data_IF_376557127664
#
_entry.id   IF_376557127664
#
_cell.length_a   1.000
_cell.length_b   1.000
_cell.length_c   1.000
_cell.angle_alpha   90.00
_cell.angle_beta   90.00
_cell.angle_gamma   90.00
#
_symmetry.space_group_name_H-M   'P 1'
#
loop_
_entity.id
_entity.type
_entity.pdbx_description
1 polymer ?
#
# COMPACT_ATOMS: atom_id res chain seq x y z
N UNK A 1 5.25 -33.83 26.63
CA UNK A 1 6.30 -32.57 25.66
C UNK A 1 4.96 -31.49 25.71
N UNK A 2 4.93 -30.56 26.75
CA UNK A 2 4.17 -29.43 26.44
C UNK A 2 4.28 -28.42 25.34
N UNK A 3 3.25 -28.23 24.30
CA UNK A 3 3.22 -27.12 23.44
C UNK A 3 3.46 -25.89 23.89
N UNK A 4 4.56 -25.38 24.48
CA UNK A 4 4.69 -23.99 24.49
C UNK A 4 3.29 -23.25 23.66
N UNK A 5 2.05 -22.63 24.58
CA UNK A 5 1.35 -21.67 24.45
C UNK A 5 1.70 -20.37 23.59
N UNK A 6 2.47 -20.34 22.40
CA UNK A 6 3.01 -19.14 21.69
C UNK A 6 1.54 -18.12 21.94
N UNK A 7 1.91 -16.81 22.64
CA UNK A 7 0.57 -15.80 22.41
C UNK A 7 0.21 -15.74 21.36
N UNK A 8 -0.47 -15.81 20.34
CA UNK A 8 -1.35 -15.14 19.24
C UNK A 8 -0.46 -14.01 18.64
N UNK A 9 0.01 -14.11 17.69
CA UNK A 9 0.54 -12.73 17.07
C UNK A 9 -0.56 -12.14 16.70
N UNK A 10 -0.35 -11.03 16.47
CA UNK A 10 -1.28 -9.73 16.85
C UNK A 10 -0.90 -9.30 15.02
N UNK A 11 -1.91 -8.36 14.59
CA UNK A 11 -1.80 -7.47 13.42
C UNK A 11 -1.12 -7.84 11.32
N UNK A 12 -0.31 -7.21 11.56
CA UNK A 12 0.28 -7.88 10.02
C UNK A 12 1.23 -9.40 10.76
N UNK A 13 1.79 -9.53 11.65
CA UNK A 13 2.56 -10.37 12.24
C UNK A 13 2.00 -11.87 11.98
N UNK A 14 0.91 -11.86 12.42
CA UNK A 14 -0.20 -13.14 12.33
C UNK A 14 -0.72 -13.02 10.80
N UNK A 15 -0.82 -12.26 9.94
CA UNK A 15 -1.26 -12.09 8.54
C UNK A 15 0.38 -12.64 8.07
N UNK A 16 1.54 -12.62 7.85
CA UNK A 16 2.39 -13.25 7.58
C UNK A 16 2.49 -14.86 7.94
N UNK A 17 1.64 -15.03 9.10
CA UNK A 17 1.98 -16.84 9.66
C UNK A 17 1.01 -17.42 8.83
N UNK A 18 -0.19 -16.81 8.31
CA UNK A 18 -1.13 -17.35 8.08
C UNK A 18 -0.88 -17.54 6.58
N UNK A 19 0.12 -16.17 6.24
CA UNK A 19 0.58 -16.70 4.51
C UNK A 19 1.34 -17.83 4.51
N UNK A 20 2.62 -17.92 5.45
CA UNK A 20 2.62 -18.85 5.76
C UNK A 20 2.47 -20.83 5.46
N UNK A 21 1.11 -20.92 5.47
CA UNK A 21 0.92 -21.87 5.27
C UNK A 21 1.26 -22.71 3.69
N UNK A 22 1.49 -21.95 2.63
CA UNK A 22 1.94 -21.96 1.39
C UNK A 22 3.39 -21.05 1.09
N UNK A 23 4.15 -21.60 2.09
CA UNK A 23 5.52 -20.43 1.95
C UNK A 23 6.32 -20.36 0.86
N UNK A 24 6.23 -21.39 0.04
CA UNK A 24 7.13 -21.60 -0.78
C UNK A 24 6.56 -21.04 -2.24
N UNK A 25 5.21 -20.61 -2.41
CA UNK A 25 5.01 -19.78 -3.52
C UNK A 25 4.72 -18.41 -2.63
N UNK A 26 4.85 -18.24 -1.81
CA UNK A 26 4.74 -16.75 -0.87
C UNK A 26 6.19 -16.18 -1.20
N UNK A 27 7.11 -17.52 -0.75
CA UNK A 27 9.00 -16.83 -1.13
C UNK A 27 9.10 -16.39 -2.55
N UNK A 28 8.57 -17.48 -3.57
CA UNK A 28 8.71 -17.53 -4.60
C UNK A 28 8.00 -15.89 -5.40
N UNK A 29 6.98 -15.78 -5.14
CA UNK A 29 6.40 -14.35 -5.21
C UNK A 29 6.98 -13.29 -4.56
N UNK A 30 7.67 -13.44 -3.49
CA UNK A 30 8.12 -12.08 -3.18
C UNK A 30 10.00 -11.68 -3.73
N UNK A 31 10.50 -12.84 -3.94
CA UNK A 31 11.69 -12.49 -4.78
C UNK A 31 11.45 -12.39 -6.20
N UNK A 32 10.32 -12.67 -6.59
CA UNK A 32 9.83 -11.95 -8.27
C UNK A 32 9.37 -10.73 -8.36
N UNK A 33 8.71 -10.36 -7.47
CA UNK A 33 8.17 -9.16 -6.79
C UNK A 33 9.43 -8.16 -7.04
N UNK A 34 10.23 -8.19 -5.86
CA UNK A 34 12.03 -7.84 -5.63
C UNK A 34 12.53 -7.50 -7.20
N UNK A 35 12.52 -8.47 -7.82
CA UNK A 35 13.42 -8.49 -9.45
C UNK A 35 12.46 -8.04 -10.38
N UNK A 36 11.11 -7.97 -10.18
CA UNK A 36 10.12 -7.01 -11.18
C UNK A 36 10.18 -5.24 -10.12
N UNK A 37 11.10 -5.19 -9.13
CA UNK A 37 10.96 -3.38 -8.71
C UNK A 37 12.44 -3.07 -9.20
N UNK A 38 12.93 -4.32 -9.06
CA UNK A 38 14.25 -3.44 -9.73
C UNK A 38 14.32 -3.38 -11.48
N UNK A 39 13.89 -4.76 -12.11
CA UNK A 39 14.28 -4.08 -13.31
C UNK A 39 13.24 -3.40 -13.67
N UNK A 40 11.85 -2.53 -12.93
CA UNK A 40 11.47 -1.12 -13.04
C UNK A 40 12.30 0.16 -13.67
N UNK A 41 13.41 -0.16 -12.96
CA UNK A 41 14.35 1.15 -13.12
C UNK A 41 15.79 0.80 -14.48
N UNK A 42 15.29 -0.05 -15.51
CA UNK A 42 16.11 -0.57 -16.45
C UNK A 42 15.75 0.79 -17.42
N UNK A 43 14.74 1.02 -17.49
CA UNK A 43 14.40 2.25 -18.81
C UNK A 43 14.97 3.55 -17.88
N UNK A 44 14.93 4.29 -16.50
CA UNK A 44 15.41 4.94 -16.49
C UNK A 44 17.20 5.60 -16.87
N UNK A 45 17.47 4.27 -16.16
CA UNK A 45 18.89 3.59 -17.06
C UNK A 45 19.23 4.24 -18.13
N UNK A 46 18.61 3.36 -18.90
CA UNK A 46 18.34 3.58 -20.63
C UNK A 46 18.26 4.84 -20.94
N UNK A 47 17.36 5.74 -20.71
CA UNK A 47 17.05 6.95 -20.80
C UNK A 47 18.10 7.73 -20.38
N UNK A 48 18.72 8.02 -19.39
CA UNK A 48 20.06 8.58 -18.32
C UNK A 48 20.95 8.34 -19.52
N UNK A 49 21.42 7.10 -20.21
CA UNK A 49 22.07 7.11 -21.22
C UNK A 49 22.17 7.95 -22.87
N UNK A 50 21.02 7.63 -23.00
CA UNK A 50 20.90 8.15 -24.55
C UNK A 50 20.65 9.82 -24.25
N UNK A 51 20.31 10.84 -22.94
CA UNK A 51 20.26 11.83 -22.74
C UNK A 51 21.73 12.34 -22.49
N UNK A 52 22.83 11.48 -21.75
CA UNK A 52 24.24 12.09 -22.41
C UNK A 52 24.77 12.17 -23.48
N UNK A 53 24.16 10.98 -24.29
CA UNK A 53 25.04 11.06 -25.75
C UNK A 53 24.61 11.92 -26.52
N UNK A 54 23.46 12.56 -26.19
CA UNK A 54 22.77 13.51 -27.22
C UNK A 54 23.32 14.91 -26.69
N UNK A 55 23.44 15.19 -25.83
CA UNK A 55 24.15 16.00 -24.75
C UNK A 55 25.35 16.41 -25.35
N UNK A 56 26.25 15.45 -25.29
CA UNK A 56 27.60 15.26 -24.93
C UNK A 56 27.77 15.26 -26.40
N UNK A 57 27.35 15.39 -27.61
CA UNK A 57 27.00 15.31 -29.03
C UNK A 57 26.88 16.87 -29.28
N UNK A 58 26.39 17.43 -28.37
CA UNK A 58 26.07 19.18 -28.82
C UNK A 58 27.31 19.56 -29.11
N UNK A 59 27.00 20.91 -30.30
CA UNK A 59 26.14 21.32 -31.03
C UNK A 59 25.85 20.55 -32.78
N UNK A 60 27.12 19.25 -32.54
CA UNK A 60 27.54 18.94 -33.80
C UNK A 60 26.48 17.04 -33.65
N UNK A 61 25.44 16.80 -34.09
CA UNK A 61 24.85 15.68 -33.79
C UNK A 61 25.40 14.77 -35.01
N UNK A 62 25.96 14.80 -35.93
CA UNK A 62 26.98 14.15 -36.87
C UNK A 62 27.83 13.08 -36.43
N UNK A 63 28.19 13.76 -35.06
CA UNK A 63 29.38 12.32 -34.02
C UNK A 63 28.23 11.37 -33.02
N UNK A 64 27.21 11.53 -32.94
CA UNK A 64 26.40 10.41 -32.79
C UNK A 64 26.13 9.05 -32.67
N UNK A 65 26.42 8.07 -32.08
CA UNK A 65 26.47 6.67 -32.63
C UNK A 65 25.24 6.28 -32.51
N UNK A 66 24.17 6.25 -33.49
CA UNK A 66 22.38 5.98 -33.82
C UNK A 66 22.77 4.19 -33.18
N UNK A 67 23.34 3.53 -33.50
CA UNK A 67 23.74 2.17 -33.74
C UNK A 67 23.22 1.90 -32.22
N UNK A 68 24.23 2.70 -31.37
CA UNK A 68 23.95 2.62 -29.56
C UNK A 68 23.02 3.26 -28.81
N UNK A 69 22.27 4.07 -29.53
CA UNK A 69 21.52 4.95 -29.06
C UNK A 69 19.87 3.53 -29.37
N UNK A 70 20.00 3.32 -30.45
CA UNK A 70 18.69 2.27 -30.96
C UNK A 70 19.07 1.35 -30.04
N UNK A 71 20.37 0.62 -29.55
CA UNK A 71 20.44 -0.51 -28.54
C UNK A 71 19.76 -0.57 -27.36
N UNK A 72 19.98 1.11 -26.80
CA UNK A 72 19.23 1.54 -25.68
C UNK A 72 18.30 2.04 -25.73
N UNK A 73 17.49 2.15 -27.03
CA UNK A 73 15.90 2.25 -26.83
C UNK A 73 14.86 0.41 -26.97
N UNK A 74 16.02 -0.17 -27.37
CA UNK A 74 15.76 -1.88 -27.00
C UNK A 74 15.74 -2.33 -25.94
N UNK A 75 17.06 -1.63 -24.97
CA UNK A 75 17.26 -1.74 -23.63
C UNK A 75 15.97 -1.70 -22.57
N UNK A 76 15.64 -0.27 -23.09
CA UNK A 76 14.30 0.83 -22.95
C UNK A 76 12.86 -0.59 -22.68
N UNK A 77 12.56 -1.34 -24.11
CA UNK A 77 11.57 -1.97 -24.37
C UNK A 77 11.39 -3.02 -23.57
N UNK A 78 13.12 -4.01 -23.42
CA UNK A 78 13.06 -5.17 -22.63
C UNK A 78 13.20 -5.20 -21.31
N UNK A 79 13.27 -3.71 -20.66
CA UNK A 79 13.61 -3.44 -19.45
C UNK A 79 12.16 -3.81 -18.80
N UNK A 80 11.54 -2.80 -19.59
CA UNK A 80 9.76 -2.85 -19.31
C UNK A 80 9.29 -4.49 -19.49
N UNK A 81 9.42 -4.53 -20.30
CA UNK A 81 8.63 -6.06 -20.98
C UNK A 81 8.98 -7.44 -19.61
N UNK A 82 10.24 -6.95 -19.20
CA UNK A 82 10.77 -8.14 -18.46
C UNK A 82 10.07 -7.29 -16.91
N UNK A 83 10.62 -6.38 -16.27
CA UNK A 83 9.29 -5.87 -15.43
C UNK A 83 8.11 -6.66 -15.48
N UNK A 84 7.05 -6.46 -16.56
CA UNK A 84 5.72 -6.99 -16.37
C UNK A 84 6.22 -8.42 -16.59
N UNK A 85 6.66 -9.03 -17.13
CA UNK A 85 6.87 -10.58 -17.00
C UNK A 85 7.41 -11.08 -15.53
N UNK A 86 8.12 -10.57 -14.55
CA UNK A 86 8.48 -10.47 -13.33
C UNK A 86 7.47 -10.52 -12.55
N UNK A 87 6.55 -9.66 -12.59
CA UNK A 87 5.19 -9.04 -11.86
C UNK A 87 4.15 -9.76 -12.28
N UNK A 88 4.00 -10.23 -13.29
CA UNK A 88 2.77 -11.06 -13.41
C UNK A 88 2.97 -12.47 -13.07
N UNK A 89 4.64 -12.47 -13.00
CA UNK A 89 4.66 -13.84 -12.57
C UNK A 89 4.50 -14.58 -10.91
N UNK A 90 5.06 -13.28 -10.34
CA UNK A 90 5.05 -13.05 -9.11
C UNK A 90 3.31 -12.90 -8.57
N UNK A 91 2.57 -12.37 -9.59
CA UNK A 91 1.33 -12.49 -9.21
C UNK A 91 -0.07 -13.90 -9.50
N UNK A 92 1.30 -14.56 -10.45
CA UNK A 92 0.52 -15.94 -10.21
C UNK A 92 0.88 -17.09 -9.73
N UNK A 93 2.30 -16.71 -8.32
CA UNK A 93 2.50 -17.34 -7.42
C UNK A 93 1.59 -16.87 -6.47
N UNK A 94 1.61 -15.34 -6.35
CA UNK A 94 0.81 -14.87 -5.05
C UNK A 94 -0.89 -15.62 -4.93
N UNK A 95 -1.62 -15.24 -6.13
CA UNK A 95 -2.87 -16.03 -6.10
C UNK A 95 -3.44 -17.44 -6.27
N UNK A 96 -2.05 -18.26 -6.28
CA UNK A 96 -2.35 -19.40 -5.70
C UNK A 96 -2.15 -20.01 -4.10
N UNK A 97 -0.94 -19.18 -4.10
CA UNK A 97 -0.82 -19.33 -2.53
C UNK A 97 -1.86 -19.12 -1.50
N UNK A 98 -2.57 -17.49 -2.45
CA UNK A 98 -4.07 -16.76 -1.53
C UNK A 98 -5.09 -17.86 -1.37
N UNK A 99 -4.87 -19.19 -2.63
CA UNK A 99 -6.34 -19.39 -2.64
C UNK A 99 -6.13 -21.05 -2.18
N UNK A 100 -5.21 -21.35 -1.68
CA UNK A 100 -4.31 -22.16 -1.42
C UNK A 100 -5.08 -22.52 0.16
N UNK A 101 -4.68 -20.77 0.70
CA UNK A 101 -4.50 -20.69 1.98
C UNK A 101 -6.08 -20.36 1.91
N UNK A 102 -6.95 -19.40 1.65
CA UNK A 102 -8.43 -19.28 1.71
C UNK A 102 -8.75 -20.46 1.79
N UNK A 103 -9.09 -21.65 0.83
CA UNK A 103 -9.25 -23.16 0.96
C UNK A 103 -9.48 -23.26 2.19
N UNK A 104 -7.77 -23.75 2.75
CA UNK A 104 -7.50 -24.18 3.96
C UNK A 104 -8.02 -23.59 5.35
N UNK A 105 -8.28 -22.16 5.49
CA UNK A 105 -8.79 -21.43 6.00
C UNK A 105 -10.42 -21.61 6.51
N UNK A 106 -10.96 -21.55 5.37
CA UNK A 106 -12.52 -21.92 5.48
C UNK A 106 -13.12 -23.25 5.86
N UNK A 107 -12.24 -24.36 5.17
CA UNK A 107 -12.21 -26.11 5.65
C UNK A 107 -11.72 -25.79 6.97
N UNK A 108 -10.88 -25.55 7.71
CA UNK A 108 -9.79 -25.86 9.19
C UNK A 108 -11.27 -24.77 10.17
N UNK A 109 -12.00 -23.64 9.58
CA UNK A 109 -13.00 -22.85 10.38
C UNK A 109 -14.10 -23.56 10.45
N UNK A 110 -15.04 -23.73 9.50
CA UNK A 110 -16.42 -24.82 9.30
C UNK A 110 -15.73 -26.36 9.90
N UNK A 111 -14.34 -26.84 10.35
CA UNK A 111 -14.88 -28.08 10.58
C UNK A 111 -14.78 -27.58 12.54
N UNK A 112 -14.16 -26.47 12.58
CA UNK A 112 -14.02 -25.97 14.05
C UNK A 112 -15.57 -26.02 14.30
N UNK A 113 -15.91 -24.70 13.22
CA UNK A 113 -17.58 -24.95 13.70
C UNK A 113 -18.51 -25.59 14.23
N UNK A 114 -18.50 -27.25 13.37
CA UNK A 114 -18.98 -27.89 13.38
C UNK A 114 -18.56 -29.13 15.15
N UNK A 115 -17.92 -28.64 15.92
CA UNK A 115 -17.23 -29.39 17.02
C UNK A 115 -17.94 -28.07 18.40
N UNK A 116 -17.47 -27.42 18.17
CA UNK A 116 -18.14 -26.25 19.14
C UNK A 116 -19.99 -26.50 19.65
N UNK A 117 -20.08 -26.20 20.89
CA UNK A 117 -21.97 -26.23 21.46
C UNK A 117 -21.96 -25.60 20.66
N UNK A 118 -23.81 -26.08 20.56
CA UNK A 118 -24.94 -25.73 19.54
C UNK A 118 -25.21 -24.31 20.59
N UNK A 119 -25.01 -24.02 21.95
CA UNK A 119 -25.02 -22.52 22.48
C UNK A 119 -24.38 -21.42 22.05
N UNK A 120 -23.21 -21.99 21.80
CA UNK A 120 -22.30 -20.44 20.69
C UNK A 120 -22.76 -20.37 19.64
N UNK A 121 -23.42 -21.08 18.78
CA UNK A 121 -24.08 -20.78 17.31
C UNK A 121 -25.37 -19.89 17.56
N UNK A 122 -26.13 -20.32 19.09
CA UNK A 122 -27.21 -19.78 19.39
C UNK A 122 -26.39 -18.26 19.51
N UNK A 123 -26.28 -17.77 20.36
CA UNK A 123 -25.29 -16.58 21.01
C UNK A 123 -24.85 -15.65 19.81
N UNK A 124 -23.85 -16.40 18.98
CA UNK A 124 -23.00 -15.36 18.24
C UNK A 124 -24.13 -14.83 16.95
N UNK A 125 -24.99 -16.05 16.48
CA UNK A 125 -25.71 -16.29 15.54
C UNK A 125 -24.98 -16.56 13.92
N UNK A 126 -25.81 -16.93 13.04
CA UNK A 126 -25.37 -17.02 11.95
C UNK A 126 -24.92 -16.29 11.04
N UNK A 127 -25.19 -15.07 10.89
CA UNK A 127 -25.11 -13.42 10.08
C UNK A 127 -23.71 -13.25 10.70
N UNK A 128 -23.36 -13.96 11.66
CA UNK A 128 -21.94 -12.97 11.89
C UNK A 128 -20.80 -14.12 11.86
N UNK A 129 -21.08 -15.30 12.08
CA UNK A 129 -20.39 -16.76 11.42
C UNK A 129 -20.16 -16.29 9.83
N UNK A 130 -21.42 -16.33 9.43
CA UNK A 130 -20.88 -16.26 8.01
C UNK A 130 -19.97 -14.69 7.22
N UNK A 131 -20.48 -13.63 8.26
CA UNK A 131 -19.66 -12.48 7.69
C UNK A 131 -18.04 -12.77 7.92
N UNK A 132 -17.75 -13.63 9.13
CA UNK A 132 -16.47 -13.81 8.96
C UNK A 132 -15.88 -14.73 8.22
N UNK A 133 -16.57 -15.61 7.40
CA UNK A 133 -16.04 -16.44 6.69
C UNK A 133 -15.91 -16.29 5.07
N UNK A 134 -16.98 -14.88 5.10
CA UNK A 134 -17.27 -14.65 3.52
C UNK A 134 -16.64 -13.34 3.30
N UNK A 135 -16.51 -12.61 4.31
CA UNK A 135 -16.16 -11.17 4.31
C UNK A 135 -14.05 -11.09 4.66
N UNK A 136 -14.43 -11.42 6.21
CA UNK A 136 -13.10 -11.13 7.04
C UNK A 136 -11.96 -12.18 6.14
N UNK A 137 -12.34 -13.71 5.88
CA UNK A 137 -11.40 -14.58 5.56
C UNK A 137 -10.37 -14.33 3.88
N UNK A 138 -11.84 -13.78 3.12
CA UNK A 138 -11.68 -12.93 1.68
C UNK A 138 -10.39 -11.47 1.66
N UNK A 139 -10.72 -11.46 2.38
CA UNK A 139 -9.47 -9.95 2.65
C UNK A 139 -8.53 -10.28 3.01
N UNK A 140 -8.17 -11.99 3.90
CA UNK A 140 -6.79 -12.00 3.36
C UNK A 140 -6.54 -12.74 2.32
N UNK A 141 -7.31 -13.29 1.34
CA UNK A 141 -7.08 -13.58 0.31
C UNK A 141 -6.15 -12.37 -0.64
N UNK A 142 -6.76 -11.27 -0.73
CA UNK A 142 -6.51 -9.92 -1.07
C UNK A 142 -5.19 -9.59 -0.72
N UNK A 143 -4.62 -9.55 0.91
CA UNK A 143 -3.74 -9.29 1.09
C UNK A 143 -2.36 -9.87 0.84
N UNK A 144 -3.04 -11.58 0.27
CA UNK A 144 -1.70 -12.57 -0.19
C UNK A 144 -1.42 -12.46 -1.42
N UNK A 145 -2.97 -12.26 -2.10
CA UNK A 145 -2.80 -12.40 -3.74
C UNK A 145 -2.22 -10.71 -3.76
N UNK A 146 -1.98 -9.23 -3.63
CA UNK A 146 -2.16 -8.19 -3.70
C UNK A 146 -1.26 -7.51 -3.05
N UNK A 147 -1.29 -7.35 -1.88
CA UNK A 147 -0.35 -6.31 -0.99
C UNK A 147 0.74 -7.21 -0.31
N UNK A 148 1.00 -8.29 -0.22
CA UNK A 148 2.63 -8.80 0.07
C UNK A 148 3.40 -8.79 -0.76
N UNK A 149 3.04 -8.99 -2.53
CA UNK A 149 3.80 -8.68 -3.47
C UNK A 149 3.92 -7.11 -3.62
N UNK A 150 2.97 -5.99 -3.19
CA UNK A 150 3.50 -4.97 -3.57
C UNK A 150 4.35 -4.65 -2.07
N UNK A 151 3.71 -5.28 -0.68
CA UNK A 151 5.10 -4.93 0.12
C UNK A 151 6.35 -4.90 -0.20
N UNK A 152 6.82 -6.03 -0.72
CA UNK A 152 8.33 -6.20 -1.31
C UNK A 152 8.73 -5.17 -2.11
N UNK A 153 7.40 -5.03 -3.31
CA UNK A 153 8.02 -4.34 -4.48
C UNK A 153 8.26 -2.64 -3.55
N UNK A 154 7.77 -2.11 -2.47
CA UNK A 154 8.00 -1.11 -1.73
C UNK A 154 8.67 -1.18 -1.04
N UNK A 155 9.39 -2.21 -0.22
CA UNK A 155 10.58 -2.30 0.19
C UNK A 155 11.88 -1.94 -0.46
N UNK A 156 11.91 -2.78 -1.66
CA UNK A 156 12.78 -2.79 -2.62
C UNK A 156 13.06 -1.83 -3.46
N UNK A 157 12.31 -0.92 -4.12
CA UNK A 157 11.99 0.30 -4.70
C UNK A 157 13.11 1.32 -3.80
N UNK A 158 12.62 1.98 -3.25
CA UNK A 158 13.20 3.00 -2.58
C UNK A 158 14.77 3.07 -2.79
N UNK A 159 15.34 1.42 -2.04
CA UNK A 159 16.42 1.21 -1.78
C UNK A 159 17.49 1.34 -3.20
N UNK A 160 17.03 0.73 -4.41
CA UNK A 160 17.20 1.07 -5.33
C UNK A 160 17.14 2.27 -5.77
N UNK A 161 15.97 2.84 -5.77
CA UNK A 161 15.96 4.64 -6.06
C UNK A 161 17.16 5.38 -5.66
N UNK A 162 17.50 4.74 -4.40
CA UNK A 162 18.39 5.82 -3.65
C UNK A 162 19.61 5.19 -4.08
N UNK A 163 19.86 4.35 -4.40
CA UNK A 163 21.07 3.79 -4.75
C UNK A 163 21.21 4.45 -6.36
N UNK A 164 20.52 4.52 -7.35
CA UNK A 164 20.13 4.98 -8.60
C UNK A 164 20.75 6.75 -8.30
N UNK A 165 19.75 7.41 -7.77
CA UNK A 165 20.55 8.65 -7.21
C UNK A 165 21.39 9.01 -6.70
N UNK A 166 22.56 8.30 -6.06
CA UNK A 166 24.02 8.53 -5.62
C UNK A 166 24.73 8.07 -6.14
N UNK A 167 24.64 7.27 -7.29
CA UNK A 167 25.37 7.11 -8.23
C UNK A 167 25.46 7.96 -9.05
N UNK A 168 24.39 8.66 -9.87
CA UNK A 168 24.48 9.62 -10.89
C UNK A 168 25.02 10.62 -10.61
N UNK A 169 24.42 11.59 -9.36
CA UNK A 169 25.40 12.60 -8.95
C UNK A 169 24.54 12.58 -7.41
N UNK A 170 25.91 12.28 -6.45
CA UNK A 170 25.50 11.96 -4.94
C UNK A 170 25.58 13.53 -4.34
N UNK A 171 25.47 15.00 -4.96
CA UNK A 171 24.65 16.07 -4.25
C UNK A 171 23.19 16.11 -4.43
N UNK A 172 23.08 15.81 -5.55
CA UNK A 172 21.54 15.84 -6.45
C UNK A 172 21.06 14.99 -5.20
N UNK A 173 21.52 13.91 -5.59
CA UNK A 173 20.81 12.89 -4.64
C UNK A 173 20.92 12.77 -3.05
N UNK A 174 21.90 13.84 -2.09
CA UNK A 174 21.74 14.43 -1.37
C UNK A 174 20.35 15.26 -1.35
N UNK A 175 20.23 16.16 -2.22
CA UNK A 175 19.03 17.00 -2.29
C UNK A 175 17.62 16.44 -2.01
N UNK A 176 17.76 15.66 -2.87
CA UNK A 176 16.47 14.49 -2.95
C UNK A 176 16.22 14.12 -2.15
N UNK A 177 17.28 13.37 -1.19
CA UNK A 177 17.00 13.04 0.47
C UNK A 177 16.91 13.53 0.95
N UNK A 178 16.80 14.97 1.11
CA UNK A 178 16.49 15.70 2.16
C UNK A 178 14.66 15.74 2.32
N UNK A 179 14.26 16.11 0.69
CA UNK A 179 13.08 16.33 0.41
C UNK A 179 12.11 15.22 0.91
N UNK A 180 12.93 13.79 0.77
CA UNK A 180 12.12 12.37 1.11
C UNK A 180 11.70 12.49 2.76
N UNK A 181 13.23 12.38 3.50
CA UNK A 181 13.33 12.90 4.77
C UNK A 181 11.96 13.62 5.15
N UNK A 182 11.92 15.41 4.86
CA UNK A 182 10.93 15.71 5.09
C UNK A 182 9.28 15.24 4.94
N UNK A 183 9.23 14.59 3.65
CA UNK A 183 7.96 13.73 3.72
C UNK A 183 7.83 13.01 4.92
N UNK A 184 8.79 11.88 5.11
CA UNK A 184 8.71 10.83 5.95
C UNK A 184 8.46 11.36 7.45
N UNK A 185 9.24 12.53 7.66
CA UNK A 185 9.09 12.95 8.75
C UNK A 185 7.51 13.70 9.00
N UNK A 186 7.12 14.41 8.39
CA UNK A 186 5.58 14.40 7.84
C UNK A 186 4.80 13.10 8.41
N UNK A 187 4.84 12.02 7.54
CA UNK A 187 3.97 11.32 7.78
C UNK A 187 4.14 10.21 8.59
N UNK A 188 4.86 10.11 9.73
CA UNK A 188 5.34 9.66 10.63
C UNK A 188 4.45 10.72 11.79
N UNK A 189 4.78 11.70 12.19
CA UNK A 189 3.97 12.74 12.82
C UNK A 189 2.56 12.61 12.70
N UNK A 190 2.56 12.74 11.57
CA UNK A 190 0.44 12.16 10.97
C UNK A 190 -0.03 10.86 12.13
N UNK A 191 0.95 9.68 11.73
CA UNK A 191 0.66 8.54 12.09
C UNK A 191 1.00 8.08 13.70
N UNK A 192 2.10 8.62 14.02
CA UNK A 192 2.43 8.45 15.56
C UNK A 192 2.11 9.17 17.11
N UNK A 193 0.66 9.84 16.67
CA UNK A 193 0.03 10.18 17.90
C UNK A 193 -0.95 9.62 18.45
N UNK A 194 -0.82 9.00 19.53
CA UNK A 194 -1.87 8.77 20.20
C UNK A 194 -3.11 8.78 19.79
N UNK A 195 -3.44 10.06 19.99
CA UNK A 195 -4.44 10.70 19.35
C UNK A 195 -5.04 10.49 18.18
N UNK A 196 -4.46 10.40 17.15
CA UNK A 196 -5.00 9.28 15.56
C UNK A 196 -5.59 8.24 15.52
N UNK A 197 -4.58 7.33 16.44
CA UNK A 197 -5.35 5.87 16.63
C UNK A 197 -6.78 6.08 17.11
N UNK A 198 -6.73 6.46 18.09
CA UNK A 198 -8.08 6.93 19.03
C UNK A 198 -9.21 7.23 18.22
N UNK A 199 -8.85 8.45 17.36
CA UNK A 199 -9.66 8.96 16.66
C UNK A 199 -10.17 8.22 15.55
N UNK A 200 -9.44 7.31 14.58
CA UNK A 200 -9.51 6.13 14.16
C UNK A 200 -10.35 5.13 14.67
N UNK A 201 -10.11 5.06 15.95
CA UNK A 201 -11.19 3.82 16.51
C UNK A 201 -12.32 4.65 16.83
N UNK A 202 -12.51 5.84 17.23
CA UNK A 202 -13.70 6.56 17.16
C UNK A 202 -14.77 6.45 15.85
N UNK A 203 -13.93 6.52 14.77
CA UNK A 203 -14.32 7.44 13.45
C UNK A 203 -14.83 5.31 13.42
N UNK A 204 -13.88 4.92 13.44
CA UNK A 204 -14.76 3.13 12.89
C UNK A 204 -16.19 2.76 13.57
N UNK A 205 -15.96 3.02 15.05
CA UNK A 205 -16.88 2.55 15.60
C UNK A 205 -18.49 3.53 15.02
N UNK A 206 -18.48 5.35 15.46
CA UNK A 206 -19.53 5.60 14.25
C UNK A 206 -19.71 5.31 12.97
N UNK A 207 -18.92 4.74 12.44
CA UNK A 207 -19.50 4.31 10.76
C UNK A 207 -20.09 2.91 10.81
N UNK A 208 -19.44 1.92 12.11
CA UNK A 208 -20.64 0.86 12.18
C UNK A 208 -21.69 1.53 12.85
N UNK A 209 -21.88 1.81 13.76
CA UNK A 209 -23.36 2.46 14.47
C UNK A 209 -24.31 2.68 13.28
N UNK A 210 -23.79 3.50 12.27
CA UNK A 210 -24.46 4.39 11.39
C UNK A 210 -24.75 3.10 10.37
N UNK A 211 -23.90 2.47 9.72
CA UNK A 211 -24.19 1.06 8.97
C UNK A 211 -25.16 0.03 9.55
N UNK A 212 -25.52 -0.06 11.04
CA UNK A 212 -26.15 -0.83 11.56
C UNK A 212 -27.51 -0.05 11.43
N UNK A 213 -27.87 1.23 11.77
CA UNK A 213 -29.07 2.09 12.01
C UNK A 213 -28.94 2.00 10.62
N UNK A 214 -28.78 1.89 9.45
CA UNK A 214 -28.67 2.08 8.21
C UNK A 214 -29.67 0.38 7.59
N UNK A 215 -28.77 -0.83 8.41
CA UNK A 215 -29.56 -2.00 8.13
C UNK A 215 -31.02 -2.21 8.82
N UNK A 216 -31.09 -1.64 10.05
CA UNK A 216 -32.20 -1.41 11.03
C UNK A 216 -33.21 -0.81 10.12
N UNK A 217 -33.37 0.04 9.29
CA UNK A 217 -34.08 0.89 8.34
C UNK A 217 -34.26 0.68 7.30
N UNK A 218 -33.06 0.01 6.56
CA UNK A 218 -34.20 -0.91 5.33
C UNK A 218 -34.60 -2.20 5.38
N UNK A 219 -34.86 -2.53 7.10
CA UNK A 219 -35.30 -3.90 7.20
C UNK A 219 -36.75 -3.38 8.19
N UNK A 220 -36.46 -2.27 8.34
CA UNK A 220 -37.92 -2.07 8.97
C UNK A 220 -38.92 -0.89 7.98
N UNK A 221 -38.25 -0.71 6.79
CA UNK A 221 -38.84 0.05 5.90
C UNK A 221 -40.44 -0.35 5.48
N UNK A 222 -41.00 -1.43 5.37
CA UNK A 222 -41.99 -1.62 5.07
C UNK A 222 -42.92 -1.69 6.76
N UNK A 223 -42.60 -1.78 7.31
CA UNK A 223 -43.38 -1.46 8.49
C UNK A 223 -43.77 -0.31 8.75
N UNK A 224 -42.72 0.50 8.26
CA UNK A 224 -42.56 2.36 8.61
C UNK A 224 -43.46 2.95 7.76
N UNK A 225 -43.70 2.52 6.17
CA UNK A 225 -44.89 2.46 4.95
C UNK A 225 -45.95 2.01 5.67
N UNK A 226 -46.14 0.58 6.24
CA UNK A 226 -47.43 0.59 6.34
C UNK A 226 -48.12 1.30 7.68
N UNK A 227 -47.70 2.15 8.22
CA UNK A 227 -48.13 3.01 9.36
C UNK A 227 -48.34 4.68 8.65
N UNK A 228 -47.86 4.50 7.75
CA UNK A 228 -47.48 6.07 7.23
C UNK A 228 -46.79 6.89 8.07
N UNK A 229 -45.42 6.44 8.55
CA UNK A 229 -44.79 7.18 9.30
C UNK A 229 -43.51 7.94 8.64
N UNK A 230 -43.30 8.99 8.86
CA UNK A 230 -42.26 9.33 8.01
C UNK A 230 -40.53 9.32 8.20
N UNK A 231 -39.65 9.54 7.47
CA UNK A 231 -38.45 9.16 7.73
C UNK A 231 -37.70 9.77 9.19
N UNK A 232 -38.56 10.65 9.57
CA UNK A 232 -38.22 11.15 10.71
C UNK A 232 -38.65 10.45 12.08
N UNK A 233 -39.32 9.33 11.69
CA UNK A 233 -39.72 7.99 12.75
C UNK A 233 -38.80 7.16 13.18
N UNK A 234 -37.44 7.65 12.42
CA UNK A 234 -36.71 6.66 12.28
C UNK A 234 -35.86 7.21 13.14
N UNK A 235 -36.06 8.34 14.38
CA UNK A 235 -34.95 8.64 14.43
C UNK A 235 -33.30 7.98 14.97
N UNK A 236 -33.44 6.95 15.14
CA UNK A 236 -32.02 6.08 15.41
C UNK A 236 -31.28 6.34 14.07
N UNK A 237 -31.48 6.48 12.88
CA UNK A 237 -31.06 6.62 11.42
C UNK A 237 -30.36 7.72 11.85
N UNK A 238 -31.04 9.05 11.80
CA UNK A 238 -30.79 10.47 11.99
C UNK A 238 -30.00 10.79 12.85
N UNK A 239 -30.00 10.03 13.99
CA UNK A 239 -29.27 10.38 15.03
C UNK A 239 -27.74 9.37 14.38
N UNK A 240 -27.61 8.80 13.74
CA UNK A 240 -26.33 7.96 13.54
C UNK A 240 -25.84 8.65 12.63
N UNK A 241 -26.44 8.65 11.67
CA UNK A 241 -25.50 9.70 10.66
C UNK A 241 -25.46 11.52 11.28
N UNK A 242 -26.00 11.68 12.26
CA UNK A 242 -25.52 12.76 12.59
C UNK A 242 -24.38 12.95 13.42
N UNK A 243 -23.77 11.45 14.46
CA UNK A 243 -22.70 11.67 15.04
C UNK A 243 -21.81 10.99 14.15
N UNK A 244 -22.28 9.99 13.35
CA UNK A 244 -20.96 9.89 12.20
C UNK A 244 -20.94 11.30 11.62
N UNK A 245 -21.82 12.34 11.17
CA UNK A 245 -21.13 13.23 10.77
C UNK A 245 -20.25 13.77 12.01
N UNK A 246 -20.48 14.29 12.90
CA UNK A 246 -19.90 14.99 14.38
C UNK A 246 -18.97 14.41 14.09
N UNK A 247 -18.48 12.94 13.61
CA UNK A 247 -16.96 12.91 14.19
C UNK A 247 -16.22 12.89 12.74
N UNK A 248 -16.85 12.52 11.79
CA UNK A 248 -15.60 12.52 10.57
C UNK A 248 -15.57 13.34 9.79
N UNK A 249 -16.00 14.87 10.30
CA UNK A 249 -15.51 15.81 10.03
C UNK A 249 -14.31 16.05 10.83
N UNK A 250 -14.18 16.84 12.25
CA UNK A 250 -12.80 16.56 12.66
C UNK A 250 -11.74 15.62 12.37
N UNK A 251 -12.11 14.25 12.28
CA UNK A 251 -11.41 13.22 11.78
C UNK A 251 -11.06 13.88 10.48
N UNK A 252 -11.37 14.31 9.60
CA UNK A 252 -10.74 14.21 8.58
C UNK A 252 -9.64 15.85 8.08
N UNK A 253 -10.31 16.76 8.88
CA UNK A 253 -9.67 17.87 9.01
C UNK A 253 -8.34 17.89 10.09
N UNK A 254 -8.32 16.91 10.81
CA UNK A 254 -7.05 16.89 11.57
C UNK A 254 -5.31 15.96 10.55
N UNK A 255 -6.68 15.49 9.62
CA UNK A 255 -5.31 14.93 8.64
C UNK A 255 -5.00 16.02 7.42
N UNK A 256 -6.06 17.01 7.07
CA UNK A 256 -5.64 17.76 6.04
C UNK A 256 -4.68 18.66 5.98
N UNK A 257 -3.52 19.08 7.31
CA UNK A 257 -2.28 19.64 7.06
C UNK A 257 -1.41 18.62 6.68
N UNK A 258 -1.31 17.66 7.30
CA UNK A 258 -0.30 16.41 7.63
C UNK A 258 -0.14 16.20 5.83
N UNK A 259 -1.50 15.38 5.53
CA UNK A 259 -1.63 15.00 3.95
C UNK A 259 -1.45 15.73 2.79
N UNK A 260 -1.70 17.79 3.13
CA UNK A 260 -1.48 18.39 2.30
C UNK A 260 -0.28 18.26 2.07
N UNK A 261 0.28 18.84 2.89
CA UNK A 261 1.84 19.14 3.50
C UNK A 261 2.92 18.09 2.98
N UNK A 262 2.32 16.28 3.22
CA UNK A 262 2.74 15.24 2.05
C UNK A 262 3.10 15.13 0.86
N UNK A 263 2.14 15.31 0.77
CA UNK A 263 1.44 14.93 -0.93
C UNK A 263 2.32 16.26 -1.76
N UNK A 264 1.84 17.56 -0.97
CA UNK A 264 2.54 19.02 -2.02
C UNK A 264 4.45 18.73 -1.65
N UNK A 265 5.21 18.25 -0.58
CA UNK A 265 6.41 17.86 -0.69
C UNK A 265 7.28 16.74 -1.74
N UNK A 266 6.12 15.76 -1.27
CA UNK A 266 6.11 14.50 -2.14
C UNK A 266 6.74 14.86 -3.61
N UNK A 267 5.32 15.54 -4.31
CA UNK A 267 5.09 15.80 -5.87
C UNK A 267 5.88 17.27 -6.32
N UNK A 268 6.63 17.64 -5.03
CA UNK A 268 7.78 18.75 -5.29
C UNK A 268 8.73 18.79 -4.85
N UNK A 269 9.62 17.98 -5.13
CA UNK A 269 10.85 17.55 -4.30
C UNK A 269 11.86 18.09 -5.29
N UNK A 270 10.71 18.80 -6.24
CA UNK A 270 11.95 19.94 -6.83
C UNK A 270 12.30 20.85 -6.48
N UNK A 271 11.32 21.36 -5.31
CA UNK A 271 12.02 22.65 -4.53
C UNK A 271 13.23 22.31 -3.60
N UNK A 272 13.58 20.97 -3.40
CA UNK A 272 15.01 21.10 -2.86
C UNK A 272 16.37 20.69 -4.21
N UNK A 273 15.93 20.43 -5.26
CA UNK A 273 16.74 19.71 -6.57
C UNK A 273 17.17 21.24 -6.84
N UNK A 274 16.20 22.13 -6.99
CA UNK A 274 16.53 22.99 -8.35
C UNK A 274 17.36 23.91 -7.38
N UNK A 275 17.52 24.43 -6.08
CA UNK A 275 17.96 25.12 -5.58
C UNK A 275 19.86 25.17 -5.51
N UNK A 276 19.47 23.42 -5.56
CA UNK A 276 21.21 23.10 -5.00
C UNK A 276 21.70 22.76 -6.54
N UNK A 277 20.99 22.34 -7.76
CA UNK A 277 21.08 22.43 -9.17
C UNK A 277 21.59 23.38 -9.60
N UNK A 278 21.21 24.96 -9.21
CA UNK A 278 21.80 25.84 -9.54
C UNK A 278 23.30 26.44 -8.91
N UNK A 279 23.08 26.15 -7.87
CA UNK A 279 24.63 26.04 -7.45
C UNK A 279 25.66 25.33 -7.81
N UNK A 280 25.58 24.16 -8.17
CA UNK A 280 26.05 22.94 -9.18
C UNK A 280 26.89 23.89 -10.18
N UNK A 281 25.62 24.39 -10.97
CA UNK A 281 25.80 24.78 -12.31
C UNK A 281 26.70 25.89 -12.48
N UNK A 282 26.52 26.75 -11.38
CA UNK A 282 27.15 28.33 -11.32
C UNK A 282 28.87 27.84 -11.30
N UNK A 283 29.23 26.60 -10.52
CA UNK A 283 30.60 26.20 -10.05
C UNK A 283 31.14 24.67 -10.92
N UNK A 284 30.54 24.51 -12.37
CA UNK A 284 30.50 23.53 -12.72
C UNK A 284 31.62 23.93 -13.90
N UNK A 285 32.66 23.12 -14.66
CA UNK A 285 33.01 23.51 -15.95
C UNK A 285 32.54 22.66 -17.15
N UNK A 286 31.71 21.68 -16.72
CA UNK A 286 30.91 20.55 -17.18
C UNK A 286 29.72 20.86 -17.30
N UNK A 287 28.92 21.89 -18.25
CA UNK A 287 27.55 21.75 -18.55
C UNK A 287 26.63 21.09 -19.19
N UNK A 288 27.28 20.26 -20.38
CA UNK A 288 26.69 19.09 -20.71
C UNK A 288 26.63 17.98 -19.94
N UNK A 289 27.98 17.39 -19.00
CA UNK A 289 27.55 16.36 -18.00
C UNK A 289 26.53 16.51 -17.22
N UNK A 290 26.44 18.02 -16.58
CA UNK A 290 25.69 17.99 -15.42
C UNK A 290 24.07 18.47 -16.12
N UNK A 291 24.01 18.82 -17.22
CA UNK A 291 22.56 18.93 -17.81
C UNK A 291 21.90 17.44 -17.56
N UNK A 292 22.59 16.81 -18.48
CA UNK A 292 22.46 15.65 -18.37
C UNK A 292 22.09 14.38 -17.05
N UNK A 293 22.49 15.20 -16.05
CA UNK A 293 22.40 14.21 -14.81
C UNK A 293 21.00 15.37 -14.08
N UNK A 294 21.08 16.67 -14.43
CA UNK A 294 19.73 17.36 -13.82
C UNK A 294 18.78 16.92 -14.52
N UNK A 295 18.62 16.66 -15.79
CA UNK A 295 17.51 16.26 -16.36
C UNK A 295 16.94 15.00 -16.22
N UNK A 296 18.07 14.05 -16.05
CA UNK A 296 17.16 12.54 -15.47
C UNK A 296 16.50 13.04 -14.29
N UNK A 297 17.62 13.95 -12.89
CA UNK A 297 16.86 13.96 -12.00
C UNK A 297 15.26 14.75 -11.64
N UNK A 298 15.72 15.34 -13.30
CA UNK A 298 13.60 16.17 -13.57
C UNK A 298 12.54 14.79 -13.81
N UNK A 299 13.35 13.61 -14.67
CA UNK A 299 12.56 12.55 -14.94
C UNK A 299 12.15 11.82 -14.11
N UNK A 300 13.31 11.27 -13.00
CA UNK A 300 13.29 10.21 -12.11
C UNK A 300 12.92 10.98 -10.87
N UNK A 301 12.57 11.77 -10.68
CA UNK A 301 12.34 11.96 -9.15
C UNK A 301 10.91 11.92 -8.92
N UNK A 302 9.92 12.15 -10.09
CA UNK A 302 8.58 12.02 -10.05
C UNK A 302 8.26 10.44 -9.33
N UNK A 303 9.37 9.60 -9.81
CA UNK A 303 8.85 8.04 -9.37
C UNK A 303 8.96 7.96 -7.83
N UNK A 304 9.08 8.98 -7.19
CA UNK A 304 9.53 8.87 -5.71
C UNK A 304 7.89 8.93 -5.23
N UNK A 305 7.30 10.09 -5.83
CA UNK A 305 6.32 9.83 -5.12
C UNK A 305 4.95 9.33 -4.97
N UNK A 306 5.29 8.06 -6.56
CA UNK A 306 4.59 6.64 -6.30
C UNK A 306 5.06 5.72 -5.71
N UNK A 307 6.39 5.74 -5.33
CA UNK A 307 7.20 4.64 -4.61
C UNK A 307 6.28 5.03 -2.91
N UNK A 308 6.52 6.40 -2.46
CA UNK A 308 6.08 6.75 -1.04
C UNK A 308 4.69 6.69 -1.15
N UNK A 309 3.47 7.08 -2.08
CA UNK A 309 2.23 7.03 -1.84
C UNK A 309 1.55 5.09 -1.81
N UNK A 310 2.80 4.58 -2.62
CA UNK A 310 2.01 3.32 -2.04
C UNK A 310 2.78 2.26 -1.01
N UNK A 311 3.91 2.97 -0.65
CA UNK A 311 4.10 2.52 1.01
C UNK A 311 2.53 3.14 2.17
N UNK A 312 2.52 4.09 1.55
CA UNK A 312 1.31 4.72 2.59
C UNK A 312 0.06 3.69 2.58
N UNK A 313 -0.67 3.80 1.64
CA UNK A 313 -1.32 2.69 0.50
C UNK A 313 -1.43 1.31 1.46
N UNK A 314 -0.49 0.84 1.02
CA UNK A 314 -0.06 -0.98 1.63
C UNK A 314 -0.12 -0.92 3.24
N UNK A 315 -0.08 0.55 3.84
CA UNK A 315 0.27 0.19 5.23
C UNK A 315 -1.63 0.62 5.99
N UNK A 316 -1.97 1.38 4.94
CA UNK A 316 -3.58 1.88 5.80
C UNK A 316 -4.59 0.61 5.54
N UNK A 317 -3.88 -0.41 4.14
CA UNK A 317 -4.97 -1.32 4.04
C UNK A 317 -4.34 -3.12 5.05
N UNK A 318 -3.24 -2.94 5.11
CA UNK A 318 -2.63 -4.03 6.36
C UNK A 318 -3.42 -3.87 7.56
N UNK A 319 -3.51 -2.47 8.16
CA UNK A 319 -4.20 -2.19 9.23
C UNK A 319 -5.93 -2.59 9.25
N UNK A 320 -6.32 -2.62 8.54
CA UNK A 320 -7.97 -2.85 8.40
C UNK A 320 -8.14 -4.44 8.01
N UNK A 321 -7.19 -4.97 7.53
CA UNK A 321 -7.13 -6.71 7.48
C UNK A 321 -7.15 -7.07 8.81
N UNK A 322 -6.23 -6.62 9.62
CA UNK A 322 -5.86 -7.43 10.83
C UNK A 322 -6.92 -7.14 11.70
N UNK A 323 -7.52 -6.53 11.66
CA UNK A 323 -8.75 -6.40 12.42
C UNK A 323 -10.23 -7.27 12.52
N UNK A 324 -10.11 -8.17 11.19
CA UNK A 324 -10.91 -9.22 10.37
C UNK A 324 -10.29 -10.54 11.02
N UNK A 325 -9.01 -10.95 10.94
CA UNK A 325 -8.36 -11.12 11.13
C UNK A 325 -8.29 -11.98 12.92
N UNK A 326 -8.38 -11.03 13.60
CA UNK A 326 -8.34 -10.85 14.78
C UNK A 326 -9.96 -11.06 15.49
N UNK A 327 -10.76 -10.94 14.65
CA UNK A 327 -12.19 -11.67 14.69
C UNK A 327 -12.13 -12.99 13.95
N UNK A 328 -11.36 -13.68 13.35
CA UNK A 328 -11.85 -14.89 13.09
C UNK A 328 -10.73 -15.98 14.15
N UNK A 329 -9.53 -15.37 14.45
CA UNK A 329 -9.08 -16.08 15.55
C UNK A 329 -9.64 -15.87 16.95
N UNK A 330 -10.68 -15.09 17.63
CA UNK A 330 -11.45 -15.52 18.41
C UNK A 330 -12.31 -16.30 18.41
N UNK A 331 -13.04 -16.35 17.44
CA UNK A 331 -13.95 -17.73 17.29
C UNK A 331 -13.01 -19.20 17.41
N UNK A 332 -11.84 -19.06 16.54
CA UNK A 332 -11.15 -20.18 16.88
C UNK A 332 -10.97 -20.70 18.01
N UNK A 333 -10.86 -19.62 18.84
CA UNK A 333 -10.17 -20.09 19.88
C UNK A 333 -11.10 -20.21 21.32
N UNK A 334 -12.32 -20.08 20.34
CA UNK A 334 -13.76 -20.89 21.59
C UNK A 334 -13.42 -22.31 21.55
N UNK A 335 -13.71 -23.30 23.11
CA UNK A 335 -13.62 -24.49 23.21
C UNK A 335 -14.13 -25.41 22.33
N UNK A 336 -14.00 -26.81 22.04
CA UNK A 336 -14.96 -27.55 21.45
C UNK A 336 -15.43 -28.62 22.38
#
# INVERSE_FOLDING_TARGET
MGKETQTPKKGIARLLEIAAIKKPLVITSAVLSALASVASFIPYIAIYNIISQILAAYPSFSALDTAYLIRLGWLTLDGILLNIALYFAALICSHLAAFGTLYKLKVDFASHLARVPLGFHIMIGSGKLRKIMDENIEKIEGFIAHQLPDIVASLVAPIVMLAILMVVDWRLGLAALVGIAVAIVIQVRAYGNDGAKKMMDEYQNALEDMNNAAVEYVRGITVVKAFGQSVYSLRRMYDAIKAYTKMVIPYTLSWENYMSAFTTIVNNIYLFLVPVGILIAATTGDYAGFASRFIFYLIFVPSIATVLMKIMYVTSNGMQISGGVERMDEILAEPE
#
